data_IF_493431224161
#
_entry.id   IF_493431224161
#
_cell.length_a   1.000
_cell.length_b   1.000
_cell.length_c   1.000
_cell.angle_alpha   90.00
_cell.angle_beta   90.00
_cell.angle_gamma   90.00
#
_symmetry.space_group_name_H-M   'P 1'
#
loop_
_entity.id
_entity.type
_entity.pdbx_description
1 polymer ?
#
# COMPACT_ATOMS: atom_id res chain seq x y z
N UNK A 1 -51.35 -44.67 -26.04
CA UNK A 1 -50.53 -44.58 -26.36
C UNK A 1 -49.61 -43.37 -26.31
N UNK A 2 -48.32 -43.44 -26.17
CA UNK A 2 -47.29 -41.94 -26.08
C UNK A 2 -46.58 -41.66 -24.72
N UNK A 3 -46.16 -42.18 -23.70
CA UNK A 3 -44.60 -42.29 -23.96
C UNK A 3 -44.29 -40.80 -22.97
N UNK A 4 -43.66 -41.27 -21.84
CA UNK A 4 -42.92 -40.24 -21.23
C UNK A 4 -41.28 -39.75 -21.75
N UNK A 5 -41.09 -38.84 -21.28
CA UNK A 5 -39.21 -38.29 -21.45
C UNK A 5 -39.38 -36.98 -20.64
N UNK A 6 -37.74 -36.87 -19.60
CA UNK A 6 -38.00 -35.86 -18.35
C UNK A 6 -37.67 -34.71 -19.01
N UNK A 7 -37.55 -34.11 -17.77
CA UNK A 7 -37.50 -32.01 -17.96
C UNK A 7 -35.57 -32.53 -17.41
N UNK A 8 -35.06 -32.41 -18.28
CA UNK A 8 -33.13 -31.54 -18.18
C UNK A 8 -33.43 -30.03 -17.64
N UNK A 9 -32.94 -29.78 -16.53
CA UNK A 9 -32.47 -28.31 -16.69
C UNK A 9 -31.29 -28.29 -16.30
N UNK A 10 -30.49 -28.29 -17.47
CA UNK A 10 -29.10 -28.24 -16.89
C UNK A 10 -28.70 -26.22 -16.99
N UNK A 11 -27.66 -25.84 -16.43
CA UNK A 11 -27.20 -24.16 -16.88
C UNK A 11 -27.04 -23.65 -17.99
N UNK A 12 -26.61 -22.27 -17.82
CA UNK A 12 -26.18 -21.72 -18.85
C UNK A 12 -26.41 -20.21 -19.09
N UNK A 13 -25.87 -19.08 -18.82
CA UNK A 13 -25.95 -17.83 -18.80
C UNK A 13 -26.69 -17.26 -19.88
N UNK A 14 -27.39 -16.43 -19.90
CA UNK A 14 -27.03 -14.89 -20.25
C UNK A 14 -28.70 -14.31 -20.30
N UNK A 15 -27.92 -12.63 -20.57
CA UNK A 15 -28.75 -11.35 -20.41
C UNK A 15 -30.03 -11.10 -19.94
N UNK A 16 -29.96 -10.40 -19.09
CA UNK A 16 -30.94 -9.16 -19.10
C UNK A 16 -30.40 -7.76 -18.94
N UNK A 17 -29.84 -7.17 -19.85
CA UNK A 17 -29.88 -4.98 -19.92
C UNK A 17 -31.23 -4.62 -19.36
N UNK A 18 -31.65 -4.21 -18.68
CA UNK A 18 -32.83 -3.33 -17.90
C UNK A 18 -32.23 -1.96 -17.69
N UNK A 19 -32.40 -1.22 -18.61
CA UNK A 19 -32.28 0.12 -18.53
C UNK A 19 -33.48 1.03 -17.63
N UNK A 20 -33.39 1.24 -16.24
CA UNK A 20 -34.76 1.80 -15.57
C UNK A 20 -34.25 3.05 -15.10
N UNK A 21 -34.71 4.16 -15.51
CA UNK A 21 -34.65 5.33 -15.23
C UNK A 21 -33.99 5.57 -13.39
N UNK A 22 -33.11 6.33 -13.45
CA UNK A 22 -32.70 7.31 -12.61
C UNK A 22 -33.50 8.38 -12.80
N UNK A 23 -34.47 8.66 -11.76
CA UNK A 23 -34.92 10.11 -11.49
C UNK A 23 -34.11 10.96 -11.25
N UNK A 24 -33.98 12.62 -11.35
CA UNK A 24 -33.99 13.69 -10.60
C UNK A 24 -32.30 14.02 -9.52
N UNK A 25 -31.78 14.62 -10.62
CA UNK A 25 -31.40 15.95 -10.23
C UNK A 25 -30.42 16.47 -11.28
N UNK A 26 -31.19 17.33 -12.20
CA UNK A 26 -30.44 18.21 -12.84
C UNK A 26 -29.87 19.28 -12.16
N UNK A 27 -28.55 18.96 -12.27
CA UNK A 27 -27.35 20.11 -11.22
C UNK A 27 -26.46 20.35 -12.60
N UNK A 28 -26.53 21.34 -13.43
CA UNK A 28 -25.59 21.35 -14.43
C UNK A 28 -24.25 21.81 -13.65
N UNK A 29 -22.84 20.80 -14.07
CA UNK A 29 -21.53 21.35 -14.22
C UNK A 29 -21.24 22.49 -14.82
N UNK A 30 -21.12 23.29 -13.90
CA UNK A 30 -20.45 25.09 -13.82
C UNK A 30 -20.05 25.55 -12.29
N UNK A 31 -19.27 24.67 -11.68
CA UNK A 31 -18.61 25.30 -10.72
C UNK A 31 -17.72 26.04 -11.94
N UNK A 32 -18.10 27.33 -12.01
CA UNK A 32 -17.18 28.25 -12.26
C UNK A 32 -16.50 29.10 -11.37
N UNK A 33 -15.30 28.78 -10.61
CA UNK A 33 -14.61 29.05 -9.37
C UNK A 33 -14.53 30.68 -9.53
N UNK A 34 -15.15 31.35 -8.83
CA UNK A 34 -15.77 32.79 -8.21
C UNK A 34 -14.42 33.23 -8.09
N UNK A 35 -13.86 34.11 -9.31
CA UNK A 35 -12.78 35.06 -8.89
C UNK A 35 -13.68 36.27 -7.54
N UNK A 36 -12.85 36.09 -7.40
CA UNK A 36 -13.05 37.27 -5.84
C UNK A 36 -13.48 38.67 -6.86
N UNK A 37 -14.85 39.47 -7.25
CA UNK A 37 -14.96 40.82 -7.92
C UNK A 37 -14.38 41.42 -7.30
N UNK A 38 -13.85 42.72 -7.86
CA UNK A 38 -13.19 43.61 -7.37
C UNK A 38 -11.45 43.74 -7.53
N UNK A 39 -11.02 43.05 -8.66
CA UNK A 39 -9.49 43.36 -8.44
C UNK A 39 -9.21 44.02 -9.81
N UNK A 40 -9.35 44.90 -9.89
CA UNK A 40 -8.86 46.11 -10.97
C UNK A 40 -7.42 45.81 -11.81
N UNK A 41 -7.28 45.33 -12.41
CA UNK A 41 -5.38 45.26 -12.99
C UNK A 41 -5.18 46.30 -13.15
N UNK A 42 -4.44 47.25 -12.24
CA UNK A 42 -4.31 48.68 -11.83
C UNK A 42 -1.98 48.30 -12.64
N UNK A 43 -1.77 48.83 -13.91
CA UNK A 43 -1.10 48.64 -14.76
C UNK A 43 0.30 49.48 -14.16
N UNK A 44 1.22 48.69 -13.31
CA UNK A 44 2.20 49.18 -12.73
C UNK A 44 3.31 49.44 -13.67
N UNK A 45 3.38 51.00 -13.36
CA UNK A 45 4.70 51.92 -13.97
C UNK A 45 6.06 51.18 -13.50
N UNK A 46 6.75 50.57 -14.47
CA UNK A 46 8.18 50.17 -13.68
C UNK A 46 8.71 51.09 -12.74
N UNK A 47 9.07 51.02 -11.78
CA UNK A 47 10.03 51.79 -10.92
C UNK A 47 10.75 50.39 -10.57
N UNK A 48 11.90 50.28 -11.00
CA UNK A 48 13.16 49.76 -11.02
C UNK A 48 14.13 50.29 -9.91
N UNK A 49 13.90 49.30 -8.61
CA UNK A 49 14.94 49.48 -7.49
C UNK A 49 15.60 47.73 -7.22
N UNK A 50 16.74 48.07 -7.10
CA UNK A 50 17.17 47.08 -6.77
C UNK A 50 17.57 45.53 -6.29
N UNK A 51 17.55 44.99 -7.25
CA UNK A 51 17.59 42.87 -6.86
C UNK A 51 19.29 43.00 -6.69
N UNK A 52 19.46 42.79 -5.43
CA UNK A 52 20.49 41.83 -4.85
C UNK A 52 20.28 41.05 -3.85
N UNK A 53 19.03 40.15 -3.59
CA UNK A 53 18.77 39.46 -2.71
C UNK A 53 18.11 38.41 -2.75
N UNK A 54 17.47 38.46 -3.47
CA UNK A 54 16.55 37.31 -3.87
C UNK A 54 16.87 35.85 -4.67
N UNK A 55 18.05 36.35 -5.14
CA UNK A 55 18.40 34.84 -6.01
C UNK A 55 19.26 33.78 -4.89
N UNK A 56 19.83 34.34 -3.90
CA UNK A 56 20.40 33.44 -2.61
C UNK A 56 19.21 33.57 -1.64
N UNK A 57 18.04 34.17 -1.50
CA UNK A 57 17.29 33.39 -0.49
C UNK A 57 16.33 32.32 -1.29
N UNK A 58 16.44 32.02 -2.24
CA UNK A 58 15.63 30.78 -3.19
C UNK A 58 16.99 29.99 -3.17
N UNK A 59 17.87 29.78 -3.25
CA UNK A 59 18.83 28.78 -3.34
C UNK A 59 18.91 28.50 -1.86
N UNK A 60 18.85 28.68 -1.17
CA UNK A 60 19.10 28.50 0.33
C UNK A 60 17.93 28.00 0.28
N UNK A 61 16.93 28.19 0.02
CA UNK A 61 15.36 27.69 0.23
C UNK A 61 15.30 26.01 -0.08
N UNK A 62 15.61 26.15 -2.04
CA UNK A 62 15.96 25.12 -2.46
C UNK A 62 16.91 23.93 -1.91
N UNK A 63 17.91 24.32 -1.27
CA UNK A 63 19.15 23.70 -0.66
C UNK A 63 18.51 22.85 0.42
N UNK A 64 17.93 23.62 1.08
CA UNK A 64 16.84 23.08 2.57
C UNK A 64 15.64 22.25 1.88
N UNK A 65 14.92 22.18 1.42
CA UNK A 65 14.08 21.34 0.67
C UNK A 65 14.77 20.14 0.41
N UNK A 66 16.00 20.26 -0.51
CA UNK A 66 16.59 19.20 -0.73
C UNK A 66 16.90 17.93 -0.04
N UNK A 67 17.88 18.98 1.25
CA UNK A 67 17.67 18.57 2.56
C UNK A 67 16.86 17.58 3.10
N UNK A 68 15.89 18.39 3.42
CA UNK A 68 14.88 17.60 4.08
C UNK A 68 14.45 16.51 3.61
N UNK A 69 14.02 16.57 2.00
CA UNK A 69 14.10 15.16 1.16
C UNK A 69 15.21 14.44 1.37
N UNK A 70 16.08 14.12 1.39
CA UNK A 70 17.52 13.00 1.98
C UNK A 70 17.37 12.88 3.05
N UNK A 71 16.73 13.63 4.05
CA UNK A 71 16.73 12.71 5.27
C UNK A 71 15.33 12.00 5.50
N UNK A 72 14.56 12.39 4.75
CA UNK A 72 13.20 12.20 4.89
C UNK A 72 13.18 10.39 4.05
N UNK A 73 14.19 10.67 2.64
CA UNK A 73 14.04 9.07 2.23
C UNK A 73 15.34 8.27 3.37
N UNK A 74 15.93 9.09 3.69
CA UNK A 74 17.46 8.32 4.95
C UNK A 74 16.47 7.24 5.88
N UNK A 75 15.78 8.24 6.33
CA UNK A 75 14.32 7.59 7.66
C UNK A 75 13.81 6.63 6.86
N UNK A 76 12.67 6.95 5.96
CA UNK A 76 12.10 5.84 5.48
C UNK A 76 12.67 4.65 4.61
N UNK A 77 13.98 4.73 4.71
CA UNK A 77 15.18 3.03 4.40
C UNK A 77 15.05 3.21 5.92
N UNK A 78 15.86 3.41 6.93
CA UNK A 78 15.63 3.18 8.06
C UNK A 78 14.64 2.63 8.81
N UNK A 79 13.45 3.42 8.95
CA UNK A 79 11.60 2.43 9.47
C UNK A 79 11.65 1.31 8.39
N UNK A 80 11.86 1.28 7.12
CA UNK A 80 12.10 -0.27 6.20
C UNK A 80 12.72 -1.32 6.92
N UNK A 81 14.27 -0.68 7.52
CA UNK A 81 15.21 -2.11 7.32
C UNK A 81 14.99 -2.26 8.88
N UNK A 82 14.62 -1.40 9.88
CA UNK A 82 14.47 -1.97 11.20
C UNK A 82 12.75 -2.88 10.95
N UNK A 83 12.01 -2.66 10.25
CA UNK A 83 10.63 -3.63 10.46
C UNK A 83 11.23 -5.31 9.75
N UNK A 84 11.96 -4.77 8.76
CA UNK A 84 12.48 -6.15 8.28
C UNK A 84 13.42 -6.86 9.19
N UNK A 85 14.71 -5.83 10.11
CA UNK A 85 15.17 -6.61 10.81
C UNK A 85 14.21 -7.38 12.21
N UNK A 86 13.63 -6.64 12.62
CA UNK A 86 12.33 -6.93 13.91
C UNK A 86 11.82 -8.31 13.25
N UNK A 87 11.49 -8.17 12.21
CA UNK A 87 10.67 -9.54 11.49
C UNK A 87 11.24 -10.89 11.64
N UNK A 88 12.83 -10.45 10.96
CA UNK A 88 13.55 -11.97 10.91
C UNK A 88 14.04 -12.17 12.34
N UNK A 89 14.24 -11.50 13.68
CA UNK A 89 14.88 -11.86 14.84
C UNK A 89 13.28 -12.70 15.13
N UNK A 90 12.09 -12.06 15.19
CA UNK A 90 11.02 -13.00 15.43
C UNK A 90 10.78 -14.05 14.84
N UNK A 91 10.82 -14.48 13.74
CA UNK A 91 11.52 -15.49 13.12
C UNK A 91 12.41 -16.53 13.48
N UNK A 92 13.39 -15.76 13.31
CA UNK A 92 14.73 -16.71 14.27
C UNK A 92 14.51 -17.20 15.54
N UNK A 93 13.56 -16.24 16.25
CA UNK A 93 12.90 -16.88 17.96
C UNK A 93 11.91 -17.60 17.64
N UNK A 94 10.70 -17.82 16.77
CA UNK A 94 10.14 -18.61 16.55
C UNK A 94 10.56 -20.21 16.58
N UNK A 95 11.34 -19.61 15.22
CA UNK A 95 12.10 -21.33 14.62
C UNK A 95 12.72 -21.84 16.17
N UNK A 96 13.64 -21.01 16.52
CA UNK A 96 14.56 -21.41 17.75
C UNK A 96 13.58 -22.21 19.33
N UNK A 97 12.38 -21.70 19.09
CA UNK A 97 11.36 -22.39 20.46
C UNK A 97 10.83 -23.58 19.98
N UNK A 98 10.93 -23.56 18.56
CA UNK A 98 10.47 -25.16 18.00
C UNK A 98 11.46 -25.99 18.01
N UNK A 99 12.67 -25.45 17.43
CA UNK A 99 13.80 -26.67 17.93
C UNK A 99 13.98 -26.97 19.30
N UNK A 100 13.85 -26.16 20.20
CA UNK A 100 14.23 -26.39 21.55
C UNK A 100 13.15 -27.16 22.36
N UNK A 101 11.65 -27.07 21.61
CA UNK A 101 11.06 -28.08 22.67
C UNK A 101 11.31 -29.45 23.22
N UNK A 102 10.40 -28.93 24.26
CA UNK A 102 10.48 -30.57 24.79
C UNK A 102 9.81 -31.90 23.96
N UNK A 103 9.97 -32.91 23.73
CA UNK A 103 9.45 -33.89 23.24
C UNK A 103 9.47 -35.08 24.41
N UNK A 104 9.75 -35.21 25.22
CA UNK A 104 10.09 -36.73 26.20
C UNK A 104 8.34 -36.70 26.42
N UNK A 105 7.07 -35.88 26.06
CA UNK A 105 6.00 -36.26 26.74
C UNK A 105 5.44 -36.17 25.64
N UNK A 106 5.72 -35.97 24.43
CA UNK A 106 4.31 -35.91 22.60
C UNK A 106 4.64 -37.41 22.30
N UNK A 107 3.67 -37.18 21.33
CA UNK A 107 3.21 -38.73 21.34
C UNK A 107 4.39 -39.27 19.85
N UNK A 108 4.57 -40.26 19.59
CA UNK A 108 4.68 -40.55 17.98
C UNK A 108 4.67 -39.84 17.09
N UNK A 109 3.13 -39.65 16.76
CA UNK A 109 2.90 -38.19 15.51
C UNK A 109 3.12 -36.94 15.84
N UNK A 110 3.29 -36.92 17.06
CA UNK A 110 3.46 -35.53 16.73
C UNK A 110 5.02 -35.23 17.32
N UNK A 111 6.09 -36.65 17.20
CA UNK A 111 7.38 -36.60 17.62
C UNK A 111 7.59 -36.22 16.04
N UNK A 112 6.99 -37.43 15.56
CA UNK A 112 7.41 -37.13 13.44
C UNK A 112 6.89 -36.11 13.15
N UNK A 113 6.19 -34.98 13.50
CA UNK A 113 5.68 -33.87 12.55
C UNK A 113 6.77 -32.68 13.16
N UNK A 114 7.15 -32.98 14.49
CA UNK A 114 8.41 -32.15 14.72
C UNK A 114 9.54 -32.02 14.54
N UNK A 115 9.51 -33.43 14.28
CA UNK A 115 11.13 -33.36 13.78
C UNK A 115 11.12 -32.90 12.09
N UNK A 116 9.74 -33.33 11.30
CA UNK A 116 9.51 -32.51 10.08
C UNK A 116 10.07 -31.46 10.16
N UNK A 117 9.47 -30.45 11.39
CA UNK A 117 9.64 -28.91 11.35
C UNK A 117 10.97 -28.53 11.59
N UNK A 118 11.53 -29.50 12.51
CA UNK A 118 13.09 -29.24 12.61
C UNK A 118 14.05 -29.43 11.18
N UNK A 119 13.37 -30.43 10.91
CA UNK A 119 14.26 -30.22 9.40
C UNK A 119 14.21 -29.29 8.18
N UNK A 120 13.03 -29.19 8.59
CA UNK A 120 12.83 -27.51 7.50
C UNK A 120 13.33 -26.35 8.04
N UNK A 121 13.43 -26.02 9.38
CA UNK A 121 14.18 -24.90 9.96
C UNK A 121 15.68 -25.32 9.99
N UNK A 122 16.24 -26.14 10.14
CA UNK A 122 17.52 -26.37 10.29
C UNK A 122 17.97 -26.22 8.52
N UNK A 123 17.44 -26.77 7.44
CA UNK A 123 17.81 -26.02 5.82
C UNK A 123 17.52 -24.76 5.26
N UNK A 124 16.51 -24.01 6.30
CA UNK A 124 16.53 -22.92 6.20
C UNK A 124 17.43 -22.08 6.44
N UNK A 125 18.42 -22.61 7.76
CA UNK A 125 19.40 -21.91 8.40
C UNK A 125 20.87 -22.55 7.98
N UNK A 126 21.01 -23.22 6.91
CA UNK A 126 21.91 -24.43 6.45
C UNK A 126 22.79 -25.51 7.99
N UNK A 127 21.94 -25.68 8.54
CA UNK A 127 22.28 -26.60 9.78
C UNK A 127 22.36 -27.69 9.69
N UNK A 128 23.36 -28.53 9.57
CA UNK A 128 23.46 -30.24 9.22
C UNK A 128 22.63 -31.05 10.58
#
# INVERSE_FOLDING_TARGET
MHQRKPRQVNLGAYTSSSNRDADEYSYGGNESESRPIGQKATKRKVKEKGKKNVTESVNVEFENRWKRLEEFQAQKLAVRNEIKNKAKDDTLRADYEILMKDTTTTSDQQLAIHNHMCSIIKARHGIP
#
